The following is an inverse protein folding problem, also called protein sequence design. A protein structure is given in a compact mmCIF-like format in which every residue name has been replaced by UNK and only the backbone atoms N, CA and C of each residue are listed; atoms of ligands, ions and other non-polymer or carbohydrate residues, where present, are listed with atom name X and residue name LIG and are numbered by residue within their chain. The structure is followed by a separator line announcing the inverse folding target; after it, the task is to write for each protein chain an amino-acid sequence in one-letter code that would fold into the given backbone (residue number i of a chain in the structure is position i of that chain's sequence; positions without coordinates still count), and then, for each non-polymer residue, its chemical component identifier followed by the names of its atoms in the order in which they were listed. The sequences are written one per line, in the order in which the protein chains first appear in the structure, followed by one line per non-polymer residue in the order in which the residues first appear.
data_IF_733932346181
#
_entry.id   IF_733932346181
#
_cell.length_a   1.000
_cell.length_b   1.000
_cell.length_c   1.000
_cell.angle_alpha   90.00
_cell.angle_beta   90.00
_cell.angle_gamma   90.00
#
_symmetry.space_group_name_H-M   'P 1'
#
loop_
_entity.id
_entity.type
_entity.pdbx_description
1 polymer ?
#
# COMPACT_ATOMS: atom_id res chain seq x y z
N UNK A 1 -14.32 -61.24 -6.53
CA UNK A 1 -14.36 -60.38 -5.28
C UNK A 1 -13.05 -59.55 -4.90
N UNK A 2 -12.16 -58.65 -4.45
CA UNK A 2 -11.28 -57.53 -4.65
C UNK A 2 -10.87 -57.35 -5.48
N UNK A 3 -10.40 -55.88 -5.45
CA UNK A 3 -9.09 -55.04 -6.03
C UNK A 3 -10.05 -54.23 -7.13
N UNK A 4 -11.10 -53.47 -6.46
CA UNK A 4 -11.24 -52.10 -7.31
C UNK A 4 -10.81 -51.56 -5.79
N UNK A 5 -9.14 -51.39 -5.70
CA UNK A 5 -8.44 -50.78 -4.93
C UNK A 5 -8.81 -49.30 -5.44
N UNK A 6 -9.19 -48.35 -4.26
CA UNK A 6 -9.04 -47.15 -4.36
C UNK A 6 -8.17 -46.22 -4.61
N UNK A 7 -8.15 -45.98 -5.83
CA UNK A 7 -7.32 -44.32 -6.25
C UNK A 7 -8.41 -43.64 -5.77
N UNK A 8 -7.95 -43.28 -4.11
CA UNK A 8 -7.58 -42.27 -3.53
C UNK A 8 -6.73 -41.58 -4.09
N UNK A 9 -6.91 -40.39 -5.18
CA UNK A 9 -6.05 -40.13 -5.70
C UNK A 9 -5.64 -38.85 -4.73
N UNK A 10 -4.41 -38.78 -4.47
CA UNK A 10 -3.92 -38.04 -3.46
C UNK A 10 -4.30 -36.85 -4.04
N UNK A 11 -4.82 -35.98 -3.55
CA UNK A 11 -4.94 -34.70 -4.25
C UNK A 11 -3.84 -33.88 -3.77
N UNK A 12 -3.13 -33.12 -4.07
CA UNK A 12 -1.97 -32.83 -3.63
C UNK A 12 -2.03 -32.19 -2.47
N UNK A 13 -1.26 -31.72 -1.62
CA UNK A 13 -1.15 -30.60 -0.52
C UNK A 13 -1.14 -29.50 -0.67
N UNK A 14 -0.64 -29.28 -1.57
CA UNK A 14 -0.96 -27.71 -2.64
C UNK A 14 -2.06 -27.26 -2.53
N UNK A 15 -3.31 -27.88 -2.71
CA UNK A 15 -4.47 -26.91 -3.52
C UNK A 15 -5.24 -26.81 -2.03
N UNK A 16 -5.02 -27.35 -1.34
CA UNK A 16 -5.61 -26.64 0.51
C UNK A 16 -5.20 -25.68 0.52
N UNK A 17 -3.54 -25.55 0.35
CA UNK A 17 -3.00 -24.66 0.69
C UNK A 17 -3.25 -23.09 0.15
N UNK A 18 -2.98 -23.52 -1.12
CA UNK A 18 -3.61 -21.96 -2.01
C UNK A 18 -5.21 -21.66 -1.60
N UNK A 19 -6.03 -22.33 -1.31
CA UNK A 19 -7.49 -21.70 -1.17
C UNK A 19 -7.39 -20.99 0.20
N UNK A 20 -6.21 -21.70 1.27
CA UNK A 20 -6.32 -21.35 2.43
C UNK A 20 -5.46 -19.86 2.76
N UNK A 21 -4.92 -19.51 1.40
CA UNK A 21 -3.98 -18.61 1.59
C UNK A 21 -4.91 -17.11 0.85
N UNK A 22 -5.94 -17.76 -0.09
CA UNK A 22 -6.97 -16.91 -0.85
C UNK A 22 -7.96 -16.16 -0.23
N UNK A 23 -8.21 -17.15 0.67
CA UNK A 23 -9.53 -16.98 1.77
C UNK A 23 -8.46 -16.03 2.82
N UNK A 24 -7.91 -16.29 3.45
CA UNK A 24 -7.18 -15.25 4.14
C UNK A 24 -6.74 -13.97 4.23
N UNK A 25 -6.00 -14.07 2.36
CA UNK A 25 -6.25 -12.41 1.67
C UNK A 25 -6.95 -11.92 1.27
N UNK A 26 -8.37 -12.27 1.48
CA UNK A 26 -9.85 -11.94 0.80
C UNK A 26 -10.23 -11.39 2.10
N UNK A 27 -10.02 -11.79 3.32
CA UNK A 27 -10.74 -11.30 4.60
C UNK A 27 -9.83 -10.15 4.76
N UNK A 28 -8.45 -10.21 4.68
CA UNK A 28 -7.67 -9.28 5.26
C UNK A 28 -7.89 -7.60 4.23
N UNK A 29 -8.74 -8.09 2.87
CA UNK A 29 -8.77 -6.86 1.78
C UNK A 29 -10.17 -6.43 2.17
N UNK A 30 -11.12 -7.05 2.44
CA UNK A 30 -12.73 -6.94 3.17
C UNK A 30 -12.07 -6.04 4.43
N UNK A 31 -11.51 -6.82 5.44
CA UNK A 31 -11.48 -6.01 6.30
C UNK A 31 -10.64 -4.26 6.38
N UNK A 32 -9.64 -3.94 5.97
CA UNK A 32 -9.49 -2.81 4.94
C UNK A 32 -10.28 -2.06 4.00
N UNK A 33 -11.12 -2.79 2.86
CA UNK A 33 -11.89 -1.75 2.71
C UNK A 33 -13.18 -0.96 3.66
N UNK A 34 -13.66 -1.95 4.38
CA UNK A 34 -14.29 -1.54 5.58
C UNK A 34 -13.82 -0.22 6.39
N UNK A 35 -12.33 -0.52 6.81
CA UNK A 35 -11.89 0.44 7.86
C UNK A 35 -11.59 1.80 6.72
N UNK A 36 -11.57 1.65 5.63
CA UNK A 36 -11.60 2.47 4.65
C UNK A 36 -13.10 3.69 4.57
N UNK A 37 -13.67 2.43 4.16
CA UNK A 37 -15.32 2.84 4.38
C UNK A 37 -16.12 3.79 5.90
N UNK A 38 -15.65 2.85 6.86
CA UNK A 38 -16.01 4.20 7.94
C UNK A 38 -15.44 5.07 8.17
N UNK A 39 -13.61 5.16 8.02
CA UNK A 39 -12.91 6.78 7.92
C UNK A 39 -13.71 8.13 7.26
N UNK A 40 -13.96 7.75 5.90
CA UNK A 40 -14.83 7.93 4.76
C UNK A 40 -15.68 8.63 5.22
N UNK A 41 -16.55 7.83 5.95
CA UNK A 41 -18.22 8.37 6.49
C UNK A 41 -17.83 9.06 7.87
N UNK A 42 -17.06 9.05 8.36
CA UNK A 42 -16.33 9.79 9.98
C UNK A 42 -16.46 11.06 9.37
N UNK A 43 -15.82 11.13 8.36
CA UNK A 43 -15.20 12.44 7.73
C UNK A 43 -16.21 13.48 6.89
N UNK A 44 -17.47 12.83 6.17
CA UNK A 44 -18.97 13.09 5.50
C UNK A 44 -19.32 13.25 7.17
N UNK A 45 -19.77 12.75 7.99
CA UNK A 45 -20.16 13.25 9.06
C UNK A 45 -19.96 14.00 9.96
N UNK A 46 -18.59 14.32 10.32
CA UNK A 46 -17.91 15.30 11.19
C UNK A 46 -18.20 16.44 10.23
N UNK A 47 -17.83 16.32 9.26
CA UNK A 47 -18.20 17.92 7.84
C UNK A 47 -19.74 18.34 8.32
N UNK A 48 -20.57 17.32 7.99
CA UNK A 48 -21.87 17.76 7.89
C UNK A 48 -22.99 17.95 9.44
N UNK A 49 -22.17 17.32 10.21
CA UNK A 49 -22.66 17.48 11.34
C UNK A 49 -21.98 18.44 12.36
N UNK A 50 -20.77 18.79 12.59
CA UNK A 50 -19.86 19.59 13.29
C UNK A 50 -19.47 20.67 13.04
N UNK A 51 -19.69 20.84 11.25
CA UNK A 51 -18.98 21.87 10.54
C UNK A 51 -17.04 21.84 10.52
N UNK A 52 -17.19 20.37 11.21
CA UNK A 52 -15.27 20.57 11.40
C UNK A 52 -14.77 19.69 10.27
N UNK A 53 -13.96 20.47 9.87
CA UNK A 53 -13.43 19.82 8.15
C UNK A 53 -11.85 18.46 8.79
N UNK A 54 -12.50 17.79 9.86
CA UNK A 54 -11.72 16.49 10.19
C UNK A 54 -11.05 15.79 8.82
N UNK A 55 -11.67 16.07 7.73
CA UNK A 55 -11.25 15.32 6.33
C UNK A 55 -9.64 15.19 6.36
N UNK A 56 -9.34 16.54 6.37
CA UNK A 56 -7.71 16.65 6.43
C UNK A 56 -6.88 16.33 7.60
N UNK A 57 -7.20 15.98 8.64
CA UNK A 57 -6.24 14.87 9.60
C UNK A 57 -6.63 13.34 9.19
N UNK A 58 -7.46 13.36 8.80
CA UNK A 58 -8.14 11.80 8.54
C UNK A 58 -6.79 11.86 6.70
N UNK A 59 -6.81 12.29 6.18
CA UNK A 59 -5.88 12.32 4.76
C UNK A 59 -4.91 12.14 5.31
N UNK A 60 -4.01 13.19 5.79
CA UNK A 60 -2.42 13.30 6.68
C UNK A 60 -2.28 11.69 7.12
N UNK A 61 -3.42 10.94 8.40
CA UNK A 61 -2.74 9.95 8.59
C UNK A 61 -2.81 8.85 7.73
N UNK A 62 -3.16 9.36 6.61
CA UNK A 62 -4.05 7.86 5.75
C UNK A 62 -2.40 7.75 4.60
N UNK A 63 -1.93 8.95 4.19
CA UNK A 63 -0.63 9.20 3.90
C UNK A 63 0.26 8.66 4.17
N UNK A 64 0.19 8.80 5.72
CA UNK A 64 1.27 8.85 6.81
C UNK A 64 1.18 6.93 6.64
N UNK A 65 -0.13 6.20 6.80
CA UNK A 65 -0.25 4.86 7.32
C UNK A 65 0.09 4.04 5.52
N UNK A 66 -0.39 4.50 4.63
CA UNK A 66 0.35 4.59 3.29
C UNK A 66 2.16 4.12 2.92
N UNK A 67 2.53 5.43 3.49
CA UNK A 67 3.99 5.48 2.86
C UNK A 67 4.54 4.38 4.42
N UNK A 68 4.37 3.83 5.67
CA UNK A 68 4.97 3.20 6.44
C UNK A 68 4.68 1.75 5.51
N UNK A 69 3.41 1.73 5.42
CA UNK A 69 3.11 0.06 4.50
C UNK A 69 4.33 -0.18 3.36
N UNK A 70 4.35 1.39 2.44
CA UNK A 70 5.40 1.10 1.36
C UNK A 70 6.60 0.77 1.55
N UNK A 71 7.26 1.11 2.98
CA UNK A 71 8.59 1.57 3.21
C UNK A 71 8.40 -0.04 3.83
N UNK A 72 7.50 -0.44 4.42
CA UNK A 72 7.68 -1.93 4.87
C UNK A 72 8.16 -2.59 3.64
N UNK A 73 7.06 -2.86 2.86
CA UNK A 73 7.06 -3.60 1.69
C UNK A 73 8.52 -3.62 0.62
N UNK A 74 9.23 -2.51 1.08
CA UNK A 74 10.09 -2.20 0.02
C UNK A 74 11.49 -3.10 0.67
N UNK A 75 10.84 -3.84 1.84
CA UNK A 75 11.80 -4.55 2.44
C UNK A 75 13.07 -4.32 2.72
N UNK A 76 13.48 -3.51 3.77
CA UNK A 76 14.96 -3.02 4.58
C UNK A 76 15.85 -3.54 3.88
N UNK A 77 15.93 -5.09 4.34
CA UNK A 77 17.06 -6.02 3.93
C UNK A 77 17.34 -6.31 2.68
N UNK A 78 16.74 -6.29 2.23
CA UNK A 78 16.91 -5.94 0.11
C UNK A 78 17.92 -4.86 0.08
N UNK A 79 17.06 -3.78 0.50
CA UNK A 79 18.23 -2.29 0.46
C UNK A 79 19.47 -2.38 0.95
N UNK A 80 19.70 -3.39 1.93
CA UNK A 80 21.11 -3.43 2.68
C UNK A 80 21.77 -4.22 1.80
N UNK A 81 21.61 -5.21 0.77
CA UNK A 81 22.21 -5.63 -0.21
C UNK A 81 22.76 -5.07 -1.27
N UNK A 82 21.77 -4.24 -1.82
CA UNK A 82 22.80 -2.61 -2.40
C UNK A 82 23.75 -2.63 -2.52
N UNK A 83 24.67 -2.88 -0.70
CA UNK A 83 25.87 -2.16 -1.22
C UNK A 83 27.08 -3.35 -1.64
N UNK A 84 25.91 -5.20 -1.52
CA UNK A 84 26.91 -5.90 -2.03
C UNK A 84 26.70 -6.54 -3.16
N UNK A 85 25.41 -6.28 -3.88
CA UNK A 85 25.11 -6.78 -5.13
C UNK A 85 25.24 -5.54 -5.57
N UNK A 86 24.80 -4.32 -5.87
CA UNK A 86 24.61 -3.14 -6.30
C UNK A 86 23.52 -2.70 -7.38
N UNK A 87 23.39 -2.16 -7.88
CA UNK A 87 21.98 -1.88 -8.47
C UNK A 87 21.37 -2.94 -9.32
N UNK A 88 20.47 -3.92 -8.69
CA UNK A 88 19.76 -4.58 -9.76
C UNK A 88 18.47 -4.14 -9.85
N UNK A 89 17.97 -4.64 -11.11
CA UNK A 89 16.42 -4.11 -11.02
C UNK A 89 15.56 -4.13 -10.12
N UNK A 90 15.57 -5.36 -9.20
CA UNK A 90 14.70 -5.94 -8.48
C UNK A 90 15.04 -5.08 -7.36
N UNK A 91 16.46 -4.52 -6.77
CA UNK A 91 17.26 -3.90 -5.89
C UNK A 91 16.30 -2.21 -6.34
N UNK A 92 16.71 -1.81 -7.57
CA UNK A 92 16.03 -0.76 -8.06
C UNK A 92 14.43 -0.19 -7.70
N UNK A 93 13.61 -2.00 -7.76
CA UNK A 93 12.28 -1.94 -7.60
C UNK A 93 12.40 -1.16 -5.79
N UNK A 94 12.94 -1.93 -5.16
CA UNK A 94 12.35 -1.61 -3.80
C UNK A 94 12.76 -0.56 -3.25
N UNK A 95 14.29 0.24 -3.65
CA UNK A 95 14.33 1.33 -3.09
C UNK A 95 13.85 2.30 -4.01
N UNK A 96 13.18 2.35 -4.76
CA UNK A 96 12.15 3.43 -5.52
C UNK A 96 10.70 3.10 -4.78
N UNK A 97 9.91 1.90 -4.57
CA UNK A 97 8.92 1.72 -3.43
C UNK A 97 9.57 2.93 -2.15
N UNK A 98 10.37 2.32 -1.52
CA UNK A 98 11.09 2.86 0.13
C UNK A 98 11.00 4.64 -0.32
N UNK A 99 11.42 5.43 -1.67
CA UNK A 99 11.43 6.40 -2.05
C UNK A 99 9.79 6.77 -1.84
N UNK A 100 8.93 6.60 -2.73
CA UNK A 100 7.91 6.51 -2.73
C UNK A 100 7.66 6.67 -1.49
N UNK A 101 6.99 5.71 -0.87
CA UNK A 101 6.95 5.76 0.69
C UNK A 101 7.20 6.87 1.41
N UNK A 102 8.33 7.10 1.65
CA UNK A 102 8.89 7.99 2.57
C UNK A 102 7.99 9.75 1.91
N UNK A 103 8.22 9.84 0.73
CA UNK A 103 7.73 10.99 0.11
C UNK A 103 6.38 10.67 -0.06
N UNK A 104 5.56 10.04 0.54
CA UNK A 104 4.46 10.28 1.00
C UNK A 104 4.37 10.02 2.14
N UNK A 105 5.09 9.41 3.41
CA UNK A 105 4.84 10.02 4.50
C UNK A 105 5.11 11.86 5.02
N UNK A 106 6.25 12.13 4.02
CA UNK A 106 6.18 13.52 4.13
C UNK A 106 5.02 14.80 3.30
N UNK A 107 4.13 14.10 2.53
CA UNK A 107 3.32 14.17 2.32
C UNK A 107 2.02 14.69 2.94
N UNK A 108 2.19 13.08 3.50
CA UNK A 108 1.33 13.31 5.04
C UNK A 108 1.26 13.99 6.21
N UNK A 109 2.60 14.11 6.56
CA UNK A 109 2.97 15.29 7.76
C UNK A 109 2.83 16.94 7.57
N UNK A 110 3.44 17.01 5.76
CA UNK A 110 2.90 18.61 5.38
C UNK A 110 1.31 19.06 5.13
N UNK A 111 0.49 17.65 4.99
CA UNK A 111 -0.93 17.65 5.17
C UNK A 111 -1.38 18.11 6.39
N UNK A 112 -1.04 18.28 7.34
CA UNK A 112 -1.47 18.08 9.14
C UNK A 112 -2.05 20.05 9.11
N UNK A 113 -3.14 19.92 8.99
CA UNK A 113 -3.85 21.45 9.20
C UNK A 113 -3.23 22.41 9.89
N UNK A 114 -2.21 21.81 10.90
CA UNK A 114 -1.09 22.99 11.80
C UNK A 114 -0.44 23.78 10.92
N UNK A 115 0.03 22.84 9.95
CA UNK A 115 1.24 23.45 8.76
C UNK A 115 0.45 23.68 7.60
N UNK A 116 -0.84 23.48 7.41
CA UNK A 116 -1.70 23.69 6.10
C UNK A 116 -1.85 24.74 5.49
N UNK A 117 -0.26 25.05 4.77
CA UNK A 117 -0.20 26.40 3.65
C UNK A 117 -1.14 25.83 2.68
N UNK A 118 -2.20 26.71 2.86
CA UNK A 118 -3.17 26.72 2.12
C UNK A 118 -2.75 27.39 0.44
N UNK A 119 -1.75 27.05 0.03
CA UNK A 119 -1.21 27.55 -1.16
C UNK A 119 -1.12 27.00 -2.13
N UNK A 120 -1.60 27.52 -3.50
CA UNK A 120 -2.70 27.18 -4.44
C UNK A 120 -1.11 26.01 -5.15
N UNK A 121 0.43 26.54 -4.90
CA UNK A 121 1.33 25.90 -5.60
C UNK A 121 1.42 24.40 -4.73
N UNK A 122 0.99 24.58 -3.25
CA UNK A 122 1.56 23.33 -2.28
C UNK A 122 0.30 22.08 -3.19
N UNK A 123 -1.22 22.26 -3.20
CA UNK A 123 -1.92 21.81 -3.80
C UNK A 123 -1.22 20.70 -5.12
N UNK A 124 -0.50 21.82 -5.93
CA UNK A 124 0.03 21.32 -7.39
C UNK A 124 1.56 20.70 -7.02
N UNK A 125 2.13 21.00 -6.43
CA UNK A 125 3.54 20.12 -5.84
C UNK A 125 3.01 18.50 -5.48
N UNK A 126 1.95 18.32 -4.55
CA UNK A 126 1.20 17.36 -4.22
C UNK A 126 0.76 16.40 -5.43
N UNK A 127 0.21 17.02 -6.68
CA UNK A 127 -0.18 16.55 -7.56
C UNK A 127 0.86 15.70 -8.54
N UNK A 128 1.79 16.93 -8.60
CA UNK A 128 2.98 16.51 -9.62
C UNK A 128 3.68 15.10 -9.04
N UNK A 129 3.75 15.41 -7.32
CA UNK A 129 4.31 14.34 -6.82
C UNK A 129 3.63 12.75 -6.82
N UNK A 130 2.38 12.87 -7.14
CA UNK A 130 1.60 12.17 -7.46
C UNK A 130 1.42 11.42 -8.69
N UNK A 131 1.85 11.94 -9.82
CA UNK A 131 1.99 11.55 -11.18
C UNK A 131 3.49 10.96 -11.71
N UNK A 132 4.60 11.62 -10.63
CA UNK A 132 5.68 11.08 -10.81
C UNK A 132 5.73 9.92 -9.72
N UNK A 133 5.25 9.77 -8.89
CA UNK A 133 5.00 8.07 -8.20
C UNK A 133 4.15 6.90 -9.37
N UNK A 134 3.28 7.26 -9.44
CA UNK A 134 2.23 6.54 -10.58
C UNK A 134 3.04 5.91 -11.75
N UNK A 135 4.13 7.17 -12.48
CA UNK A 135 5.04 6.98 -13.18
C UNK A 135 6.19 5.71 -13.64
N UNK A 136 6.13 5.70 -11.61
CA UNK A 136 7.36 5.21 -11.32
C UNK A 136 6.99 3.86 -10.96
N UNK A 137 5.78 3.37 -10.64
CA UNK A 137 5.25 2.50 -10.26
C UNK A 137 4.47 1.23 -11.65
N UNK A 138 4.30 2.57 -12.66
CA UNK A 138 4.16 2.07 -14.20
C UNK A 138 5.32 0.79 -14.27
N UNK A 139 6.48 2.18 -14.29
CA UNK A 139 7.89 1.32 -14.79
C UNK A 139 8.08 0.50 -13.99
N UNK A 140 7.94 0.13 -12.95
CA UNK A 140 8.57 -0.72 -12.21
C UNK A 140 7.88 -1.90 -12.37
N UNK A 141 6.63 -1.66 -12.56
CA UNK A 141 5.61 -2.90 -13.09
C UNK A 141 5.65 -3.83 -13.84
N UNK A 142 6.23 -2.85 -15.35
CA UNK A 142 6.52 -3.53 -16.55
C UNK A 142 7.78 -3.98 -16.85
N UNK A 143 8.98 -3.58 -15.88
CA UNK A 143 10.49 -3.94 -16.18
C UNK A 143 10.91 -4.67 -15.21
N UNK A 144 10.60 -5.08 -14.53
CA UNK A 144 10.58 -6.06 -13.13
C UNK A 144 9.63 -7.61 -13.26
N UNK A 145 9.53 -7.81 -14.38
CA UNK A 145 9.02 -9.24 -14.80
C UNK A 145 10.47 -10.21 -15.19
#
# INVERSE_FOLDING_TARGET
MAKIKKEVIKEAPKSRAIEKWKSKLSHKFVMILAVVSILGFIGIVSETLFNRNINLHIQALWMIAIGLGMITEAQIKSLKNLKVEGLTPNNFAHLTTAIIGAITILAGVFSFPRFNITNPSFHAIRGIVSIIAIVVIIIQTWFIE
#
